data_IF_568458692096
#
_entry.id   IF_568458692096
#
_cell.length_a   1.000
_cell.length_b   1.000
_cell.length_c   1.000
_cell.angle_alpha   90.00
_cell.angle_beta   90.00
_cell.angle_gamma   90.00
#
_symmetry.space_group_name_H-M   'P 1'
#
loop_
_entity.id
_entity.type
_entity.pdbx_description
1 polymer ?
#
# COMPACT_ATOMS: atom_id res chain seq x y z
N UNK A 1 27.35 -9.48 18.84
CA UNK A 1 26.70 -8.54 19.00
C UNK A 1 27.22 -6.88 18.21
N UNK A 2 28.45 -7.59 17.05
CA UNK A 2 29.31 -6.70 16.35
C UNK A 2 28.43 -6.27 15.58
N UNK A 3 27.15 -6.78 14.67
CA UNK A 3 26.66 -6.48 13.13
C UNK A 3 25.86 -5.61 13.47
N UNK A 4 25.01 -5.06 14.28
CA UNK A 4 24.21 -4.51 14.56
C UNK A 4 24.46 -2.76 14.20
N UNK A 5 25.63 -2.20 14.35
CA UNK A 5 26.27 -1.01 14.29
C UNK A 5 26.26 -0.37 13.06
N UNK A 6 26.86 -1.48 11.96
CA UNK A 6 26.64 -0.93 10.79
C UNK A 6 25.27 -0.40 9.98
N UNK A 7 24.66 -0.73 9.88
CA UNK A 7 23.12 -0.50 9.71
C UNK A 7 22.34 1.14 10.20
N UNK A 8 23.13 1.96 11.14
CA UNK A 8 22.77 2.90 11.73
C UNK A 8 22.93 4.40 10.58
N UNK A 9 23.12 3.98 9.30
CA UNK A 9 23.74 5.00 8.44
C UNK A 9 23.58 4.75 6.90
N UNK A 10 23.18 3.33 6.45
CA UNK A 10 22.40 3.27 5.40
C UNK A 10 20.74 3.62 5.06
N UNK A 11 20.66 5.22 4.56
CA UNK A 11 19.33 5.19 4.24
C UNK A 11 18.19 4.20 3.61
N UNK A 12 17.80 3.56 4.06
CA UNK A 12 16.85 2.57 3.58
C UNK A 12 17.07 2.63 2.13
N UNK A 13 15.92 1.44 1.45
CA UNK A 13 16.06 2.22 -0.20
C UNK A 13 14.44 2.63 -0.20
N UNK A 14 13.52 3.02 0.63
CA UNK A 14 12.69 3.44 0.70
C UNK A 14 12.50 4.63 0.89
N UNK A 15 13.40 5.08 2.22
CA UNK A 15 13.37 6.27 2.16
C UNK A 15 14.40 6.99 1.25
N UNK A 16 15.26 6.34 0.14
CA UNK A 16 16.16 7.27 -0.78
C UNK A 16 14.75 7.12 -1.60
N UNK A 17 13.67 6.94 -2.21
CA UNK A 17 12.53 6.91 -2.88
C UNK A 17 11.77 8.31 -2.48
N UNK A 18 11.57 8.38 -1.06
CA UNK A 18 10.88 9.57 -0.46
C UNK A 18 12.01 11.12 -0.21
N UNK A 19 12.72 10.34 -0.21
CA UNK A 19 14.19 11.18 -0.36
C UNK A 19 13.94 12.25 -2.09
N UNK A 20 13.14 11.61 -3.02
CA UNK A 20 12.97 12.14 -4.40
C UNK A 20 11.73 13.30 -4.64
N UNK A 21 12.34 14.66 -4.99
CA UNK A 21 11.16 15.31 -5.31
C UNK A 21 9.51 15.10 -5.83
N UNK A 22 9.54 14.39 -6.63
CA UNK A 22 8.64 13.53 -7.26
C UNK A 22 8.04 12.47 -7.11
N UNK A 23 8.31 11.31 -6.14
CA UNK A 23 8.19 10.19 -6.20
C UNK A 23 6.72 9.83 -6.25
N UNK A 24 6.36 8.76 -6.59
CA UNK A 24 4.79 8.07 -6.98
C UNK A 24 4.73 7.19 -6.31
N UNK A 25 3.51 6.71 -5.57
CA UNK A 25 3.22 5.52 -4.35
C UNK A 25 3.52 4.15 -5.56
N UNK A 26 3.76 3.92 -6.56
CA UNK A 26 3.84 2.80 -7.17
C UNK A 26 5.36 2.71 -7.18
N UNK A 27 6.63 3.41 -7.15
CA UNK A 27 8.10 3.41 -7.09
C UNK A 27 7.69 3.21 -5.24
N UNK A 28 7.07 3.45 -4.71
CA UNK A 28 7.16 2.83 -3.33
C UNK A 28 6.56 1.63 -3.16
N UNK A 29 5.88 1.22 -3.90
CA UNK A 29 5.28 -0.11 -3.91
C UNK A 29 6.03 -1.09 -4.50
N UNK A 30 6.90 -0.49 -5.59
CA UNK A 30 7.94 -1.79 -6.01
C UNK A 30 9.34 -1.69 -5.24
N UNK A 31 9.39 -1.24 -3.78
CA UNK A 31 10.67 -1.45 -3.19
C UNK A 31 10.03 -2.45 -2.76
N UNK A 32 11.38 -3.49 -2.49
CA UNK A 32 11.14 -5.22 -1.78
C UNK A 32 11.02 -4.47 -0.29
N UNK A 33 11.53 -3.73 0.06
CA UNK A 33 11.54 -3.72 1.70
C UNK A 33 10.39 -2.87 2.36
N UNK A 34 9.50 -2.52 1.49
CA UNK A 34 8.69 -1.42 1.77
C UNK A 34 7.16 -2.22 2.75
N UNK A 35 6.83 -3.51 2.89
CA UNK A 35 6.37 -4.49 4.15
C UNK A 35 6.83 -4.35 5.09
N UNK A 36 8.47 -4.36 5.04
CA UNK A 36 9.46 -4.67 6.11
C UNK A 36 9.17 -2.93 6.94
N UNK A 37 9.32 -1.98 5.84
CA UNK A 37 9.37 -0.57 6.67
C UNK A 37 7.90 -0.53 7.11
N UNK A 38 6.99 -1.07 6.62
CA UNK A 38 5.85 -0.27 7.21
C UNK A 38 5.61 -1.44 8.75
N UNK A 39 5.90 -2.21 8.97
CA UNK A 39 6.41 -3.18 10.00
C UNK A 39 7.05 -2.41 10.87
N UNK A 40 8.57 -2.35 10.30
CA UNK A 40 9.20 -1.61 11.24
C UNK A 40 8.77 0.05 11.89
N UNK A 41 7.68 0.14 11.70
CA UNK A 41 6.80 1.89 11.80
C UNK A 41 7.61 3.04 11.33
N UNK A 42 8.12 2.58 9.96
CA UNK A 42 8.48 4.08 9.53
C UNK A 42 7.84 5.01 9.26
N UNK A 43 8.57 6.24 10.30
CA UNK A 43 7.09 7.60 10.25
C UNK A 43 7.35 8.31 9.11
N UNK A 44 8.24 8.48 8.03
CA UNK A 44 7.96 9.23 7.17
C UNK A 44 7.42 8.24 5.93
N UNK A 45 7.75 6.88 5.70
CA UNK A 45 6.93 5.99 4.95
C UNK A 45 5.36 6.25 5.46
N UNK A 46 4.44 5.66 6.85
CA UNK A 46 3.27 6.12 7.34
C UNK A 46 3.30 7.17 6.53
N UNK A 47 3.73 8.47 7.17
CA UNK A 47 2.96 10.01 7.02
C UNK A 47 2.95 9.86 5.68
N UNK A 48 3.32 9.61 4.73
CA UNK A 48 2.70 9.60 3.36
C UNK A 48 1.55 8.54 2.94
N UNK A 49 1.52 7.10 3.42
CA UNK A 49 0.49 6.51 3.47
C UNK A 49 -0.77 6.59 3.80
N UNK A 50 -0.77 6.78 4.72
CA UNK A 50 -1.77 7.98 5.93
C UNK A 50 -2.76 8.79 5.23
N UNK A 51 -1.90 9.55 3.96
CA UNK A 51 -2.91 10.82 3.40
C UNK A 51 -3.97 9.58 2.46
N UNK A 52 -5.29 10.74 2.35
CA UNK A 52 -6.60 9.86 1.86
C UNK A 52 -6.25 9.56 0.48
N UNK A 53 -5.34 10.48 0.04
CA UNK A 53 -5.13 10.05 -1.63
C UNK A 53 -4.26 8.35 -1.69
N UNK A 54 -3.56 8.03 -0.76
CA UNK A 54 -2.51 7.06 -0.86
C UNK A 54 -3.48 5.79 -0.60
N UNK A 55 -4.24 6.11 0.89
CA UNK A 55 -5.39 4.91 1.15
C UNK A 55 -6.53 4.28 0.17
N UNK A 56 -6.80 5.64 -0.63
CA UNK A 56 -7.59 5.59 -1.78
C UNK A 56 -7.12 4.55 -2.85
N UNK A 57 -6.22 4.72 -3.06
CA UNK A 57 -5.19 4.06 -4.39
C UNK A 57 -4.76 2.83 -3.99
N UNK A 58 -4.13 2.73 -2.61
CA UNK A 58 -4.32 1.12 -2.00
C UNK A 58 -5.47 0.22 -1.88
N UNK A 59 -6.77 0.93 -1.87
CA UNK A 59 -7.77 0.27 -1.59
C UNK A 59 -8.47 -0.40 -2.69
N UNK A 60 -8.05 0.61 -4.21
CA UNK A 60 -8.07 0.57 -5.48
C UNK A 60 -7.80 -0.77 -6.08
N UNK A 61 -6.33 -0.87 -5.77
CA UNK A 61 -5.33 -2.19 -5.57
C UNK A 61 -5.97 -3.15 -5.19
N UNK A 62 -6.83 -3.30 -4.51
CA UNK A 62 -7.30 -4.56 -3.58
C UNK A 62 -8.74 -4.35 -4.01
N UNK A 63 -9.69 -3.92 -4.60
CA UNK A 63 -10.97 -3.68 -4.57
C UNK A 63 -10.87 -4.06 -6.36
N UNK A 64 -10.12 -3.21 -7.41
CA UNK A 64 -10.51 -3.33 -8.36
C UNK A 64 -9.56 -4.23 -9.57
N UNK A 65 -10.72 -4.78 -10.30
CA UNK A 65 -9.83 -5.94 -10.69
C UNK A 65 -8.64 -4.64 -11.83
N UNK A 66 -7.69 -5.19 -12.50
CA UNK A 66 -6.73 -5.08 -12.69
C UNK A 66 -7.50 -4.58 -14.45
N UNK A 67 -6.60 -3.44 -15.18
CA UNK A 67 -7.26 -3.54 -16.82
C UNK A 67 -6.59 -4.69 -17.25
N UNK A 68 -7.20 -4.98 -18.58
CA UNK A 68 -7.13 -5.93 -19.24
C UNK A 68 -5.59 -5.66 -19.72
N UNK A 69 -5.00 -5.00 -20.35
CA UNK A 69 -3.67 -4.87 -20.64
C UNK A 69 -2.57 -4.08 -19.62
N UNK A 70 -2.98 -4.07 -17.94
CA UNK A 70 -2.46 -4.26 -17.49
C UNK A 70 -1.08 -4.47 -17.57
N UNK A 71 0.40 -3.94 -16.43
CA UNK A 71 1.22 -4.96 -16.54
C UNK A 71 1.05 -5.99 -15.22
N UNK A 72 2.01 -6.20 -15.02
CA UNK A 72 2.30 -7.80 -14.11
C UNK A 72 2.33 -6.94 -12.43
N UNK A 73 2.98 -5.63 -12.96
CA UNK A 73 2.87 -5.15 -11.39
C UNK A 73 1.41 -4.85 -10.96
N UNK A 74 0.59 -4.18 -11.99
CA UNK A 74 -0.52 -3.70 -11.53
C UNK A 74 -1.98 -4.60 -11.19
N UNK A 75 -1.44 -5.95 -11.95
CA UNK A 75 -1.97 -7.13 -11.79
C UNK A 75 -1.98 -8.20 -10.35
N UNK A 76 -0.49 -8.29 -9.61
CA UNK A 76 -0.46 -9.11 -8.62
C UNK A 76 0.47 -8.11 -7.52
N UNK A 77 1.78 -7.75 -7.90
CA UNK A 77 2.92 -6.90 -6.87
C UNK A 77 2.12 -5.62 -6.47
N UNK A 78 1.46 -5.17 -6.93
CA UNK A 78 0.59 -3.82 -6.33
C UNK A 78 -0.60 -3.66 -5.37
N UNK A 79 -1.60 -4.96 -5.82
CA UNK A 79 -2.80 -5.62 -4.66
C UNK A 79 -2.08 -6.49 -3.73
N UNK A 80 -0.91 -7.32 -3.91
CA UNK A 80 -0.54 -8.45 -2.96
C UNK A 80 0.25 -6.71 -1.70
N UNK A 81 1.16 -5.93 -2.39
CA UNK A 81 1.70 -5.05 -1.06
C UNK A 81 0.77 -4.30 -0.67
N UNK A 82 -0.48 -3.35 -1.51
CA UNK A 82 -1.48 -3.12 -0.93
C UNK A 82 -2.21 -3.40 0.41
N UNK A 83 -2.16 -4.89 0.15
CA UNK A 83 -3.01 -6.26 1.18
C UNK A 83 -2.22 -6.25 2.67
N UNK A 84 -1.08 -6.52 2.29
CA UNK A 84 0.34 -6.22 3.27
C UNK A 84 0.25 -4.76 4.12
N UNK A 85 0.23 -3.57 3.55
CA UNK A 85 0.12 -2.70 3.85
C UNK A 85 -1.03 -2.55 4.96
N UNK A 86 -2.18 -2.65 5.02
CA UNK A 86 -3.13 -2.92 5.78
C UNK A 86 -3.22 -4.17 6.76
N UNK A 87 -2.89 -5.24 6.64
CA UNK A 87 -2.53 -6.13 7.43
C UNK A 87 -1.78 -5.84 8.57
N UNK A 88 -0.98 -4.56 7.95
CA UNK A 88 0.15 -3.96 8.80
C UNK A 88 -0.25 -3.33 10.75
N UNK A 89 -1.78 -3.80 10.58
CA UNK A 89 -2.26 -2.95 11.22
C UNK A 89 -2.07 -1.20 11.99
N UNK A 90 -1.31 -0.67 11.03
CA UNK A 90 -1.40 0.47 11.59
C UNK A 90 -2.11 1.71 11.61
N UNK A 91 -2.55 1.87 13.32
CA UNK A 91 -3.82 2.46 13.34
C UNK A 91 -4.31 4.22 12.53
N UNK A 92 -3.29 4.60 11.97
CA UNK A 92 -3.48 5.86 11.39
C UNK A 92 -3.94 5.16 9.93
N UNK A 93 -3.34 4.42 9.15
CA UNK A 93 -3.50 4.22 8.12
C UNK A 93 -5.07 3.61 8.01
N UNK A 94 -5.19 3.07 8.82
CA UNK A 94 -6.96 2.27 9.53
C UNK A 94 -7.94 3.23 9.52
N UNK A 95 -7.64 3.90 10.28
CA UNK A 95 -8.57 5.62 10.73
C UNK A 95 -8.60 6.15 9.71
N UNK A 96 -8.03 6.60 8.93
CA UNK A 96 -7.90 7.26 7.30
C UNK A 96 -8.97 6.55 6.18
N UNK A 97 -8.86 5.30 6.55
CA UNK A 97 -9.83 4.38 5.97
C UNK A 97 -11.04 4.27 6.32
N UNK A 98 -11.26 4.11 7.80
CA UNK A 98 -12.80 3.58 8.55
C UNK A 98 -13.22 4.74 8.71
N UNK A 99 -12.68 6.45 8.68
CA UNK A 99 -13.29 7.80 9.45
C UNK A 99 -13.54 7.92 7.91
N UNK A 100 -13.20 7.81 6.62
CA UNK A 100 -13.66 8.37 5.66
C UNK A 100 -15.13 7.25 5.15
N UNK A 101 -16.37 7.79 4.69
CA UNK A 101 -17.18 7.20 4.28
C UNK A 101 -17.04 6.73 3.03
N UNK A 102 -16.59 7.54 2.13
CA UNK A 102 -16.12 7.13 1.01
C UNK A 102 -15.49 6.20 0.51
N UNK A 103 -14.13 6.09 1.56
CA UNK A 103 -13.70 5.56 1.24
C UNK A 103 -13.99 3.58 2.11
N UNK A 104 -14.93 3.38 2.95
CA UNK A 104 -15.69 2.29 3.29
C UNK A 104 -16.58 1.44 2.25
N UNK A 105 -17.26 3.07 1.76
CA UNK A 105 -17.96 2.91 0.46
C UNK A 105 -17.33 1.79 -0.69
N UNK A 106 -16.36 2.13 -1.05
CA UNK A 106 -15.25 1.97 -2.22
C UNK A 106 -14.91 0.28 -1.16
N UNK A 107 -14.68 0.29 -0.49
CA UNK A 107 -14.10 -1.13 0.13
C UNK A 107 -15.37 -2.07 0.22
N UNK A 108 -16.53 -1.88 0.05
CA UNK A 108 -17.60 -2.64 0.21
C UNK A 108 -18.33 -2.67 -1.19
N UNK A 109 -17.88 -1.50 -1.99
CA UNK A 109 -18.35 -1.82 -3.31
C UNK A 109 -18.63 -2.96 -4.29
N UNK A 110 -17.55 -4.18 -4.04
CA UNK A 110 -17.41 -5.41 -4.40
C UNK A 110 -18.69 -5.90 -4.03
N UNK A 111 -19.81 -6.23 -3.47
CA UNK A 111 -20.82 -6.23 -2.69
C UNK A 111 -21.81 -6.19 -3.25
N UNK A 112 -21.85 -4.69 -4.35
CA UNK A 112 -22.69 -4.71 -5.29
C UNK A 112 -22.89 -5.78 -6.35
N UNK A 113 -24.10 -5.52 -6.68
CA UNK A 113 -25.24 -6.90 -7.42
C UNK A 113 -24.42 -6.40 -9.06
N UNK A 114 -24.18 -5.50 -9.45
CA UNK A 114 -23.93 -5.46 -10.78
C UNK A 114 -22.47 -5.13 -11.15
N UNK A 115 -21.45 -5.52 -10.06
CA UNK A 115 -19.96 -5.01 -10.01
C UNK A 115 -19.54 -7.34 -10.49
N UNK A 116 -18.46 -7.11 -11.70
CA UNK A 116 -18.41 -8.34 -11.91
C UNK A 116 -17.31 -9.01 -10.44
N UNK A 117 -17.71 -10.47 -10.12
CA UNK A 117 -17.00 -10.31 -9.35
C UNK A 117 -15.49 -11.82 -9.86
N UNK A 118 -14.99 -10.89 -9.99
CA UNK A 118 -13.86 -11.97 -10.28
C UNK A 118 -13.53 -13.16 -9.47
N UNK A 119 -12.70 -14.31 -9.57
CA UNK A 119 -12.32 -15.27 -8.99
C UNK A 119 -11.17 -15.26 -8.68
N UNK A 120 -10.58 -14.40 -9.13
CA UNK A 120 -9.56 -13.63 -8.70
C UNK A 120 -9.31 -12.87 -7.15
N UNK A 121 -10.29 -12.36 -7.26
CA UNK A 121 -10.73 -11.49 -5.74
C UNK A 121 -11.23 -12.20 -4.75
N UNK A 122 -11.81 -13.03 -4.63
CA UNK A 122 -12.06 -14.30 -3.95
C UNK A 122 -10.95 -15.09 -3.40
N UNK A 123 -9.95 -14.13 -2.50
CA UNK A 123 -9.18 -14.74 -1.31
C UNK A 123 -10.07 -15.73 -0.10
#
# INVERSE_FOLDING_TARGET
MFWKLAALSASSPVDAVLDKENFTLEELLDEEEIIQECKALNSRLINFLRDRAQVEQLLRYVVEEPPVDADSKRAFKFPFVASEVFTCEIDVILRTLVDEEELMNLLFSFLEPDRPHSTSLAG
#
